data_IF_970763965089
#
_entry.id   IF_970763965089
#
_cell.length_a   1.000
_cell.length_b   1.000
_cell.length_c   1.000
_cell.angle_alpha   90.00
_cell.angle_beta   90.00
_cell.angle_gamma   90.00
#
_symmetry.space_group_name_H-M   'P 1'
#
loop_
_entity.id
_entity.type
_entity.pdbx_description
1 polymer ?
#
# COMPACT_ATOMS: atom_id res chain seq x y z
N UNK A 1 33.76 -6.34 -7.73
CA UNK A 1 34.44 -4.75 -7.71
C UNK A 1 33.53 -4.29 -6.18
N UNK A 2 33.87 -3.76 -5.33
CA UNK A 2 32.97 -3.02 -3.87
C UNK A 2 32.67 -1.95 -4.57
N UNK A 3 31.55 -1.41 -3.66
CA UNK A 3 30.80 0.00 -3.50
C UNK A 3 31.86 1.06 -3.75
N UNK A 4 33.17 0.87 -3.39
CA UNK A 4 33.64 2.29 -2.89
C UNK A 4 34.43 2.63 -4.58
N UNK A 5 34.25 1.20 -5.18
CA UNK A 5 35.65 0.75 -6.31
C UNK A 5 34.38 1.55 -7.87
N UNK A 6 33.01 0.86 -7.29
CA UNK A 6 32.05 1.75 -8.13
C UNK A 6 31.79 3.25 -7.90
N UNK A 7 31.74 3.89 -7.11
CA UNK A 7 31.61 5.08 -6.92
C UNK A 7 32.94 5.58 -7.51
N UNK A 8 33.85 5.40 -7.36
CA UNK A 8 34.98 5.76 -8.12
C UNK A 8 34.70 6.12 -9.65
N UNK A 9 34.57 4.43 -10.16
CA UNK A 9 34.29 4.76 -11.56
C UNK A 9 32.71 5.54 -12.07
N UNK A 10 31.75 5.06 -11.31
CA UNK A 10 30.93 6.07 -11.40
C UNK A 10 31.21 7.34 -11.51
N UNK A 11 32.31 8.70 -10.80
CA UNK A 11 32.27 10.06 -11.14
C UNK A 11 33.36 10.11 -12.31
N UNK A 12 34.10 9.29 -13.01
CA UNK A 12 34.22 9.41 -14.24
C UNK A 12 33.78 9.72 -15.66
N UNK A 13 32.46 8.98 -15.37
CA UNK A 13 31.19 9.04 -16.57
C UNK A 13 30.70 10.32 -16.60
N UNK A 14 30.55 10.76 -18.00
CA UNK A 14 29.63 12.34 -18.01
C UNK A 14 27.96 11.65 -17.86
N UNK A 15 27.43 13.04 -17.30
CA UNK A 15 25.89 12.85 -17.64
C UNK A 15 25.25 12.10 -18.26
N UNK A 16 25.62 11.81 -19.53
CA UNK A 16 24.53 11.02 -20.52
C UNK A 16 25.51 10.13 -20.58
N UNK A 17 26.41 9.26 -20.15
CA UNK A 17 26.90 8.14 -20.05
C UNK A 17 26.16 7.53 -18.41
N UNK A 18 25.82 8.33 -17.67
CA UNK A 18 24.84 7.96 -16.02
C UNK A 18 24.12 7.96 -16.58
N UNK A 19 23.21 8.33 -17.86
CA UNK A 19 22.06 8.37 -17.74
C UNK A 19 21.99 7.14 -19.04
N UNK A 20 22.56 6.72 -19.69
CA UNK A 20 22.66 5.76 -20.76
C UNK A 20 22.72 4.51 -19.53
N UNK A 21 23.88 4.21 -18.39
CA UNK A 21 23.51 3.46 -17.68
C UNK A 21 22.55 3.01 -16.65
N UNK A 22 21.65 4.16 -16.11
CA UNK A 22 20.91 4.02 -15.57
C UNK A 22 19.48 3.65 -15.73
N UNK A 23 19.44 4.18 -17.50
CA UNK A 23 18.22 3.75 -18.44
C UNK A 23 18.69 1.93 -18.82
N UNK A 24 19.81 1.44 -18.69
CA UNK A 24 19.85 0.16 -18.98
C UNK A 24 19.76 -0.38 -17.57
N UNK A 25 20.31 -0.32 -16.80
CA UNK A 25 19.42 -0.98 -15.37
C UNK A 25 18.33 -0.83 -14.69
N UNK A 26 17.39 0.22 -15.41
CA UNK A 26 15.79 0.02 -15.41
C UNK A 26 15.12 -0.87 -16.26
N UNK A 27 15.80 -1.03 -17.44
CA UNK A 27 15.47 -2.48 -18.26
C UNK A 27 15.86 -3.58 -18.02
N UNK A 28 17.19 -3.90 -17.17
CA UNK A 28 17.60 -5.28 -16.99
C UNK A 28 16.75 -5.80 -15.83
N UNK A 29 16.64 -4.94 -14.94
CA UNK A 29 16.44 -5.27 -13.36
C UNK A 29 14.99 -4.83 -13.29
N UNK A 30 13.76 -5.64 -12.65
CA UNK A 30 12.33 -5.92 -12.46
C UNK A 30 12.54 -4.91 -11.12
N UNK A 31 13.34 -4.91 -9.93
CA UNK A 31 13.01 -4.48 -9.02
C UNK A 31 14.09 -3.11 -9.32
N UNK A 32 14.65 -3.15 -10.01
CA UNK A 32 15.48 -1.24 -9.76
C UNK A 32 14.46 -0.55 -11.32
N UNK A 33 13.65 -1.37 -11.64
CA UNK A 33 12.88 -0.60 -12.67
C UNK A 33 11.28 -0.46 -11.51
N UNK A 34 10.97 -0.93 -10.73
CA UNK A 34 10.12 -0.62 -9.54
C UNK A 34 10.02 0.33 -8.88
N UNK A 35 11.53 0.40 -8.50
CA UNK A 35 12.31 1.37 -7.64
C UNK A 35 12.54 3.12 -8.36
N UNK A 36 12.86 3.08 -9.49
CA UNK A 36 13.01 4.28 -10.10
C UNK A 36 11.84 4.74 -10.77
N UNK A 37 11.00 3.95 -11.53
CA UNK A 37 9.24 3.94 -11.34
C UNK A 37 8.52 4.65 -10.15
N UNK A 38 8.92 3.97 -9.21
CA UNK A 38 8.44 4.68 -7.88
C UNK A 38 9.07 6.41 -7.68
N UNK A 39 10.28 6.57 -7.65
CA UNK A 39 11.12 7.82 -7.45
C UNK A 39 10.53 8.99 -8.34
N UNK A 40 10.39 8.47 -9.60
CA UNK A 40 10.04 9.45 -10.89
C UNK A 40 8.91 9.45 -10.76
N UNK A 41 7.93 8.59 -10.63
CA UNK A 41 6.56 9.09 -11.03
C UNK A 41 6.07 10.58 -10.35
N UNK A 42 5.63 10.62 -11.32
CA UNK A 42 4.56 11.69 -11.11
C UNK A 42 3.16 11.25 -10.06
N UNK A 43 2.52 12.48 -9.39
CA UNK A 43 1.65 12.31 -8.15
C UNK A 43 0.67 11.10 -9.42
N UNK A 44 0.21 11.17 -10.43
CA UNK A 44 -0.81 11.05 -11.46
C UNK A 44 -0.64 9.22 -11.60
N UNK A 45 0.73 9.39 -11.86
CA UNK A 45 1.05 7.75 -11.79
C UNK A 45 0.67 6.73 -10.46
N UNK A 46 1.22 7.28 -9.29
CA UNK A 46 1.20 6.90 -7.64
C UNK A 46 -0.51 7.22 -7.67
N UNK A 47 -1.62 7.77 -7.95
CA UNK A 47 -2.49 8.19 -7.68
C UNK A 47 -3.08 6.54 -8.85
N UNK A 48 -3.20 6.52 -9.78
CA UNK A 48 -3.09 5.67 -10.84
C UNK A 48 -2.81 4.00 -10.03
N UNK A 49 -1.38 3.99 -9.65
CA UNK A 49 -1.26 2.94 -8.61
C UNK A 49 -2.49 2.64 -7.68
N UNK A 50 -2.80 3.71 -6.59
CA UNK A 50 -3.25 3.68 -5.32
C UNK A 50 -4.48 3.09 -5.95
N UNK A 51 -5.32 3.94 -6.53
CA UNK A 51 -6.56 3.32 -7.39
C UNK A 51 -6.97 1.75 -7.37
N UNK A 52 -5.65 1.38 -8.20
CA UNK A 52 -5.41 0.22 -8.98
C UNK A 52 -5.50 -0.74 -7.34
N UNK A 53 -4.60 -0.73 -6.30
CA UNK A 53 -4.49 -1.25 -5.23
C UNK A 53 -5.52 -1.48 -4.22
N UNK A 54 -6.22 -0.41 -4.44
CA UNK A 54 -8.13 0.08 -3.66
C UNK A 54 -8.93 -0.83 -4.28
N UNK A 55 -8.93 -0.99 -6.01
CA UNK A 55 -9.77 -1.60 -6.42
C UNK A 55 -9.64 -3.31 -5.72
N UNK A 56 -8.45 -3.63 -6.06
CA UNK A 56 -8.23 -5.18 -5.75
C UNK A 56 -8.23 -5.11 -4.17
N UNK A 57 -8.44 -4.31 -3.15
CA UNK A 57 -8.99 -4.79 -2.24
C UNK A 57 -10.45 -5.15 -1.78
N UNK A 58 -11.04 -3.79 -2.33
CA UNK A 58 -12.65 -3.74 -2.44
C UNK A 58 -13.17 -5.27 -3.11
N UNK A 59 -12.58 -5.52 -4.52
CA UNK A 59 -12.97 -6.92 -5.03
C UNK A 59 -12.93 -8.06 -4.20
N UNK A 60 -11.77 -8.22 -3.30
CA UNK A 60 -12.26 -9.17 -2.05
C UNK A 60 -12.83 -9.16 -0.91
N UNK A 61 -12.91 -8.25 -1.18
CA UNK A 61 -14.49 -7.82 0.25
C UNK A 61 -15.92 -7.90 -0.29
N UNK A 62 -15.77 -6.90 -1.29
CA UNK A 62 -17.24 -5.94 -1.82
C UNK A 62 -17.24 -6.02 -3.35
N UNK A 63 -16.75 -6.72 -3.99
CA UNK A 63 -16.83 -7.04 -5.33
C UNK A 63 -18.14 -6.45 -6.44
N UNK A 64 -18.10 -6.05 -7.25
CA UNK A 64 -18.93 -5.46 -8.17
C UNK A 64 -20.37 -6.10 -8.38
N UNK A 65 -19.79 -7.70 -8.67
CA UNK A 65 -20.58 -8.82 -9.21
C UNK A 65 -19.90 -9.96 -8.13
N UNK A 66 -20.92 -10.57 -7.79
CA UNK A 66 -21.06 -12.03 -6.60
C UNK A 66 -20.30 -11.52 -5.68
N UNK A 67 -19.74 -13.06 -4.58
CA UNK A 67 -19.46 -12.50 -3.79
C UNK A 67 -17.80 -12.54 -3.15
N UNK A 68 -17.29 -11.36 -2.23
CA UNK A 68 -16.10 -11.37 -1.47
C UNK A 68 -15.39 -12.44 -1.24
N UNK A 69 -14.35 -13.05 -2.22
CA UNK A 69 -13.40 -14.33 -2.06
C UNK A 69 -12.78 -14.23 -0.74
N UNK A 70 -12.72 -13.05 0.38
CA UNK A 70 -12.25 -13.27 1.47
C UNK A 70 -10.81 -13.77 1.70
N UNK A 71 -10.07 -13.30 0.65
CA UNK A 71 -8.47 -13.63 0.18
C UNK A 71 -7.71 -12.43 0.71
N UNK A 72 -7.83 -12.48 2.08
CA UNK A 72 -7.35 -11.35 2.98
C UNK A 72 -5.33 -11.02 2.29
N UNK A 73 -4.96 -12.36 2.13
CA UNK A 73 -3.52 -12.24 1.39
C UNK A 73 -3.27 -11.63 0.72
N UNK A 74 -4.28 -11.55 -0.65
CA UNK A 74 -4.35 -10.84 -1.88
C UNK A 74 -4.33 -9.82 -1.70
N UNK A 75 -5.31 -9.05 -0.73
CA UNK A 75 -5.60 -7.67 -0.15
C UNK A 75 -4.29 -6.75 0.43
N UNK A 76 -4.08 -7.95 1.37
CA UNK A 76 -2.09 -7.48 1.52
C UNK A 76 -1.71 -7.30 0.76
N UNK A 77 -0.90 -8.54 -0.65
CA UNK A 77 -0.15 -8.00 -1.04
C UNK A 77 -0.44 -7.11 -2.10
N UNK A 78 -2.03 -6.44 -2.02
CA UNK A 78 -1.86 -5.13 -3.52
C UNK A 78 -1.65 -3.99 -2.32
N UNK A 79 -1.24 -4.11 -0.92
CA UNK A 79 -1.13 -2.59 -0.27
C UNK A 79 0.48 -3.18 -0.56
N UNK A 80 0.93 -4.06 0.15
CA UNK A 80 2.62 -4.28 0.33
C UNK A 80 3.25 -3.74 -1.23
N UNK A 81 2.59 -4.54 -1.95
CA UNK A 81 3.08 -3.89 -3.30
C UNK A 81 2.98 -2.68 -4.01
N UNK A 82 1.76 -1.83 -3.56
CA UNK A 82 1.50 -0.11 -3.64
C UNK A 82 2.99 0.31 -2.93
N UNK A 83 3.33 0.46 -1.95
CA UNK A 83 4.25 0.27 -0.92
C UNK A 83 5.27 0.39 -1.25
N UNK A 84 5.82 -0.99 -1.58
CA UNK A 84 7.33 -0.84 -2.14
C UNK A 84 7.48 -0.45 -3.88
N UNK A 85 6.46 0.06 -4.63
CA UNK A 85 6.27 0.51 -5.88
C UNK A 85 6.45 2.13 -5.90
N UNK A 86 6.00 2.60 -4.84
CA UNK A 86 5.42 3.85 -4.95
C UNK A 86 6.46 4.73 -3.32
N UNK A 87 6.55 4.10 -2.61
CA UNK A 87 7.36 4.69 -1.00
C UNK A 87 6.58 5.57 -0.15
N UNK A 88 4.86 5.73 -0.68
CA UNK A 88 3.88 7.03 -0.37
C UNK A 88 3.47 6.27 1.21
N UNK A 89 4.16 6.54 1.91
CA UNK A 89 3.87 6.04 3.38
C UNK A 89 2.05 6.20 3.90
N UNK A 90 1.70 7.87 3.69
CA UNK A 90 0.47 8.20 3.45
C UNK A 90 -0.70 7.08 2.79
N UNK A 91 -0.38 7.19 1.76
CA UNK A 91 -0.97 6.15 1.01
C UNK A 91 -1.83 4.98 0.91
N UNK A 92 0.22 4.58 1.28
CA UNK A 92 0.26 3.47 1.86
C UNK A 92 -0.71 2.78 3.39
N UNK A 93 -0.85 3.93 4.22
CA UNK A 93 -1.29 3.82 5.64
C UNK A 93 -2.86 3.96 5.12
N UNK A 94 -3.53 4.77 4.04
CA UNK A 94 -4.99 5.22 3.85
C UNK A 94 -5.20 3.51 3.29
N UNK A 95 -4.78 2.86 2.32
CA UNK A 95 -5.09 2.03 2.24
C UNK A 95 -5.13 0.73 3.12
N UNK A 96 -4.24 0.58 4.45
CA UNK A 96 -4.43 -0.21 5.69
C UNK A 96 -5.71 0.08 5.63
N UNK A 97 -6.05 1.51 6.00
CA UNK A 97 -7.57 1.77 6.68
C UNK A 97 -8.39 1.07 5.93
N UNK A 98 -8.19 1.31 4.84
CA UNK A 98 -9.19 0.95 3.87
C UNK A 98 -9.70 -0.63 3.53
N UNK A 99 -8.78 -1.18 3.73
CA UNK A 99 -8.45 -2.65 3.91
C UNK A 99 -9.44 -3.07 5.13
N UNK A 100 -9.42 -2.31 6.27
CA UNK A 100 -10.08 -2.43 7.66
C UNK A 100 -11.46 -2.20 7.43
N UNK A 101 -11.93 -1.33 6.92
CA UNK A 101 -13.16 -0.38 6.48
C UNK A 101 -14.25 -1.87 5.55
N UNK A 102 -13.57 -2.60 4.55
CA UNK A 102 -14.13 -3.25 4.07
C UNK A 102 -14.03 -4.63 4.29
N UNK A 103 -13.36 -4.60 5.73
CA UNK A 103 -13.62 -6.01 6.30
C UNK A 103 -14.86 -5.58 7.18
N UNK A 104 -15.26 -4.67 8.15
CA UNK A 104 -16.03 -4.10 8.78
C UNK A 104 -17.51 -3.81 8.12
N UNK A 105 -17.21 -3.05 7.05
CA UNK A 105 -18.51 -3.27 5.96
C UNK A 105 -19.28 -4.60 5.76
N UNK A 106 -18.20 -5.42 5.40
CA UNK A 106 -18.36 -7.24 4.51
C UNK A 106 -19.25 -7.54 6.11
N UNK A 107 -18.73 -7.73 7.24
CA UNK A 107 -19.23 -8.24 8.13
C UNK A 107 -20.53 -7.41 8.61
N UNK A 108 -20.69 -6.09 8.62
CA UNK A 108 -22.28 -5.66 8.44
C UNK A 108 -23.21 -5.61 7.96
N UNK A 109 -22.47 -6.32 6.91
CA UNK A 109 -23.53 -7.20 5.23
C UNK A 109 -24.12 -8.50 5.35
N UNK A 110 -23.28 -9.06 6.13
CA UNK A 110 -22.98 -10.64 5.52
C UNK A 110 -23.15 -11.47 7.07
N UNK A 111 -22.56 -10.72 8.19
CA UNK A 111 -22.46 -11.27 9.50
C UNK A 111 -21.52 -11.84 10.01
N UNK A 112 -21.38 -12.87 10.89
CA UNK A 112 -20.20 -13.29 11.52
C UNK A 112 -19.60 -13.88 10.71
N UNK A 113 -17.72 -14.04 10.84
CA UNK A 113 -16.82 -14.88 10.41
C UNK A 113 -16.22 -15.28 11.25
N UNK A 114 -15.26 -16.17 10.74
CA UNK A 114 -14.16 -16.93 11.45
C UNK A 114 -13.62 -15.90 12.33
N UNK A 115 -13.11 -16.10 13.66
CA UNK A 115 -11.71 -15.61 14.68
C UNK A 115 -10.90 -15.39 14.05
N UNK A 116 -10.47 -15.44 13.29
CA UNK A 116 -9.41 -15.40 12.58
C UNK A 116 -8.78 -14.30 11.15
N UNK A 117 -10.22 -14.05 10.68
CA UNK A 117 -10.56 -12.77 10.07
C UNK A 117 -10.41 -11.69 10.92
N UNK A 118 -10.96 -11.74 12.01
CA UNK A 118 -11.47 -10.35 12.90
C UNK A 118 -10.07 -10.57 13.49
N UNK A 119 -8.60 -11.16 13.84
CA UNK A 119 -7.72 -11.09 13.90
C UNK A 119 -6.75 -10.67 12.98
N UNK A 120 -7.05 -10.59 12.14
CA UNK A 120 -6.56 -10.16 10.66
C UNK A 120 -7.47 -8.62 10.34
N UNK A 121 -8.39 -8.03 10.83
CA UNK A 121 -8.72 -6.70 11.17
C UNK A 121 -8.26 -5.60 12.45
N UNK A 122 -8.35 -6.31 13.26
CA UNK A 122 -7.99 -5.95 14.58
C UNK A 122 -5.93 -5.71 14.32
N UNK A 123 -5.56 -6.60 13.86
CA UNK A 123 -4.04 -6.70 13.75
C UNK A 123 -3.77 -5.27 12.48
N UNK A 124 -4.28 -5.38 11.44
CA UNK A 124 -4.41 -4.00 10.85
C UNK A 124 -4.55 -2.82 11.26
N UNK A 125 -5.54 -2.53 11.71
CA UNK A 125 -6.74 -1.45 12.81
C UNK A 125 -5.07 -1.16 13.54
N UNK A 126 -4.48 -1.90 14.82
CA UNK A 126 -3.62 -1.69 15.77
C UNK A 126 -2.68 -0.98 14.52
N UNK A 127 -2.21 -1.49 13.72
CA UNK A 127 -0.63 -0.55 13.22
C UNK A 127 -1.19 0.81 12.11
N UNK A 128 -2.49 1.09 12.19
CA UNK A 128 -3.19 1.96 11.57
C UNK A 128 -3.01 3.19 12.48
N UNK A 129 -3.47 2.44 13.55
CA UNK A 129 -4.11 3.95 14.62
C UNK A 129 -2.41 4.09 15.08
N UNK A 130 -1.79 2.41 15.25
CA UNK A 130 0.05 3.32 15.63
C UNK A 130 0.72 4.34 14.74
N UNK A 131 0.36 4.10 13.95
CA UNK A 131 1.65 5.24 13.03
C UNK A 131 0.49 6.32 12.92
N UNK A 132 -0.78 6.37 13.02
CA UNK A 132 -1.23 8.04 13.67
C UNK A 132 -1.08 8.47 14.84
N UNK A 133 -0.43 7.53 15.84
CA UNK A 133 -0.03 8.05 17.25
C UNK A 133 0.82 8.54 17.32
N UNK A 134 2.07 8.37 16.03
CA UNK A 134 3.27 9.12 15.59
C UNK A 134 3.16 10.06 14.67
N UNK A 135 2.29 10.55 14.29
CA UNK A 135 2.46 11.32 13.39
C UNK A 135 0.73 12.29 12.82
N UNK A 136 0.66 13.38 14.02
CA UNK A 136 -0.59 14.05 14.07
C UNK A 136 -1.21 14.63 12.90
N UNK A 137 -0.50 14.89 11.89
CA UNK A 137 -1.11 15.01 10.58
C UNK A 137 -1.47 13.93 10.05
N UNK A 138 -1.13 12.79 9.71
CA UNK A 138 -2.41 11.67 9.32
C UNK A 138 -3.06 11.53 10.47
N UNK A 139 -2.60 11.18 11.30
CA UNK A 139 -4.43 11.11 12.72
C UNK A 139 -5.19 12.13 12.15
N UNK A 140 -5.12 13.24 11.66
CA UNK A 140 -6.04 14.53 11.31
C UNK A 140 -6.80 14.28 10.14
N UNK A 141 -5.99 13.68 8.92
CA UNK A 141 -6.71 12.88 7.93
C UNK A 141 -7.21 11.76 8.16
N UNK A 142 -6.72 11.10 9.05
CA UNK A 142 -7.92 9.53 9.17
C UNK A 142 -9.04 9.35 9.98
N UNK A 143 -9.23 10.36 11.27
CA UNK A 143 -9.90 10.34 12.65
C UNK A 143 -11.00 10.02 12.65
N UNK A 144 -11.79 10.85 11.45
CA UNK A 144 -13.19 10.33 11.56
C UNK A 144 -13.32 8.88 10.16
N UNK A 145 -12.52 8.46 9.54
CA UNK A 145 -12.83 7.12 9.40
C UNK A 145 -12.26 5.98 10.38
N UNK A 146 -11.22 6.24 11.42
CA UNK A 146 -10.48 5.46 12.47
C UNK A 146 -12.21 5.34 13.57
N UNK A 147 -12.89 6.23 13.67
CA UNK A 147 -14.35 7.08 14.46
C UNK A 147 -14.96 5.53 14.09
N UNK A 148 -15.43 5.71 12.67
CA UNK A 148 -16.23 4.91 12.06
C UNK A 148 -15.94 3.69 11.85
N UNK A 149 -14.90 2.93 11.92
CA UNK A 149 -14.34 1.91 12.02
C UNK A 149 -15.08 1.10 13.41
N UNK A 150 -14.22 1.79 14.45
CA UNK A 150 -14.89 1.41 15.65
C UNK A 150 -16.52 1.45 16.03
N UNK A 151 -17.21 2.30 15.33
CA UNK A 151 -18.53 2.48 15.59
C UNK A 151 -19.18 1.13 14.96
N UNK A 152 -18.93 0.97 13.80
CA UNK A 152 -19.46 0.63 12.80
C UNK A 152 -19.30 -1.24 13.51
N UNK A 153 -17.82 -1.27 14.37
CA UNK A 153 -17.30 -2.86 14.87
C UNK A 153 -18.38 -3.06 15.84
N UNK A 154 -19.38 -2.11 16.86
CA UNK A 154 -20.05 -2.42 18.06
C UNK A 154 -21.05 -2.72 18.13
N UNK A 155 -21.20 -3.31 16.57
CA UNK A 155 -22.40 -3.39 16.29
C UNK A 155 -22.52 -4.99 15.72
N UNK A 156 -21.18 -5.63 15.43
CA UNK A 156 -21.02 -6.92 15.19
C UNK A 156 -21.16 -7.80 15.97
#
# INVERSE_FOLDING_TARGET
>A
MNLTTLKKSLKELDQKELIGLVADLYKLNPEVKGYLSSRFAGDDEVALLYEKAKKVVQNEFLPDRGLGKLRLSKAKEAITSFSKMTGDEFRTLDLMLFYVEMGTEFTSLYGDIQESFYNNMNGMFDRVAGQCNENEEWYDHLKDRLENVLDNASYV
#
